data_IF_654000950190
#
_entry.id   IF_654000950190
#
_cell.length_a   1.000
_cell.length_b   1.000
_cell.length_c   1.000
_cell.angle_alpha   90.00
_cell.angle_beta   90.00
_cell.angle_gamma   90.00
#
_symmetry.space_group_name_H-M   'P 1'
#
loop_
_entity.id
_entity.type
_entity.pdbx_description
1 polymer ?
#
# COMPACT_ATOMS: atom_id res chain seq x y z
N UNK A 1 17.84 -9.24 -38.38
CA UNK A 1 17.21 -8.61 -37.96
C UNK A 1 15.98 -8.16 -36.96
N UNK A 2 15.24 -8.37 -38.08
CA UNK A 2 13.47 -8.65 -37.95
C UNK A 2 13.28 -9.84 -36.69
N UNK A 3 13.67 -10.94 -36.64
CA UNK A 3 13.35 -11.81 -35.96
C UNK A 3 13.91 -11.35 -34.31
N UNK A 4 15.04 -11.25 -34.24
CA UNK A 4 15.47 -10.78 -32.93
C UNK A 4 14.74 -9.25 -32.42
N UNK A 5 14.50 -8.74 -32.96
CA UNK A 5 13.02 -7.86 -32.40
C UNK A 5 11.82 -8.53 -32.15
N UNK A 6 11.62 -9.48 -32.63
CA UNK A 6 10.05 -10.12 -32.28
C UNK A 6 10.28 -10.83 -31.08
N UNK A 7 11.79 -11.60 -31.18
CA UNK A 7 11.92 -12.43 -29.86
C UNK A 7 11.73 -11.63 -28.73
N UNK A 8 13.06 -10.33 -28.51
CA UNK A 8 12.80 -8.96 -27.45
C UNK A 8 11.44 -8.90 -27.13
N UNK A 9 10.50 -8.42 -28.24
CA UNK A 9 9.38 -8.03 -27.56
C UNK A 9 8.62 -9.15 -27.05
N UNK A 10 8.43 -10.43 -27.61
CA UNK A 10 7.83 -11.43 -27.04
C UNK A 10 8.40 -11.98 -25.45
N UNK A 11 9.61 -11.81 -25.18
CA UNK A 11 9.66 -11.94 -24.02
C UNK A 11 9.91 -11.20 -23.01
N UNK A 12 9.24 -9.90 -23.48
CA UNK A 12 8.79 -8.39 -22.65
C UNK A 12 7.28 -8.85 -22.30
N UNK A 13 6.84 -9.39 -23.28
CA UNK A 13 5.26 -9.94 -22.80
C UNK A 13 5.23 -11.01 -21.97
N UNK A 14 6.16 -12.12 -21.62
CA UNK A 14 6.23 -13.18 -20.60
C UNK A 14 6.33 -12.44 -19.72
N UNK A 15 7.32 -11.66 -19.15
CA UNK A 15 7.61 -11.37 -17.57
C UNK A 15 6.45 -10.75 -17.09
N UNK A 16 5.27 -11.82 -16.95
CA UNK A 16 4.10 -11.19 -15.93
C UNK A 16 4.76 -11.75 -14.82
N UNK A 17 5.45 -11.07 -13.92
CA UNK A 17 5.56 -10.97 -12.39
C UNK A 17 4.37 -10.84 -12.18
N UNK A 18 3.40 -12.06 -11.66
CA UNK A 18 2.22 -11.75 -11.08
C UNK A 18 2.10 -10.66 -9.71
N UNK A 19 2.25 -9.12 -9.58
CA UNK A 19 2.04 -8.77 -8.39
C UNK A 19 0.70 -9.65 -7.53
N UNK A 20 -0.02 -9.70 -7.80
CA UNK A 20 -0.93 -10.41 -6.69
C UNK A 20 -0.67 -11.80 -6.89
N UNK A 21 -1.06 -12.00 -5.54
CA UNK A 21 -0.49 -13.75 -5.23
C UNK A 21 -1.71 -14.00 -4.34
N UNK A 22 -2.20 -15.18 -4.43
CA UNK A 22 -3.62 -15.74 -3.05
C UNK A 22 -2.83 -16.86 -3.00
N UNK A 23 -2.81 -16.78 -1.33
CA UNK A 23 -2.19 -17.78 -0.41
C UNK A 23 -3.00 -18.05 0.96
N UNK A 24 -2.20 -19.33 1.22
CA UNK A 24 -3.39 -19.21 2.71
C UNK A 24 -2.42 -18.96 3.57
N UNK A 25 -3.26 -18.05 4.66
CA UNK A 25 -2.60 -17.37 5.66
C UNK A 25 -2.84 -18.38 6.94
N UNK A 26 -2.04 -18.71 7.34
CA UNK A 26 -2.45 -19.28 8.92
C UNK A 26 -2.94 -18.08 9.96
N UNK A 27 -2.23 -16.85 9.76
CA UNK A 27 -2.93 -16.03 10.58
C UNK A 27 -4.39 -15.72 10.98
N UNK A 28 -5.41 -15.50 9.87
CA UNK A 28 -6.48 -15.36 8.98
C UNK A 28 -7.20 -16.32 8.67
N UNK A 29 -6.73 -17.75 8.50
CA UNK A 29 -7.49 -18.76 8.93
C UNK A 29 -7.89 -19.39 7.56
N UNK A 30 -7.51 -18.46 6.40
CA UNK A 30 -8.11 -19.04 4.75
C UNK A 30 -7.59 -18.29 3.52
N UNK A 31 -7.50 -18.11 2.65
CA UNK A 31 -6.58 -17.55 1.47
C UNK A 31 -6.97 -15.84 1.29
N UNK A 32 -5.77 -15.30 1.40
CA UNK A 32 -5.77 -13.85 0.98
C UNK A 32 -4.73 -13.57 0.09
N UNK A 33 -4.59 -12.66 0.22
CA UNK A 33 -3.97 -11.67 -1.13
C UNK A 33 -2.31 -11.10 -0.79
N UNK A 34 -1.59 -11.27 -1.57
CA UNK A 34 -0.41 -10.62 -1.39
C UNK A 34 0.23 -9.56 -2.62
N UNK A 35 0.14 -8.75 -1.95
CA UNK A 35 1.30 -7.93 -3.17
C UNK A 35 2.46 -7.78 -2.86
N UNK A 36 3.67 -8.18 -4.20
CA UNK A 36 5.29 -7.95 -3.79
C UNK A 36 5.10 -8.80 -2.89
N UNK A 37 4.48 -10.18 -2.51
CA UNK A 37 5.08 -10.89 -0.93
C UNK A 37 4.54 -10.55 0.49
N UNK A 38 3.68 -9.46 -0.08
CA UNK A 38 3.12 -8.60 1.68
C UNK A 38 1.85 -8.87 1.39
N UNK A 39 1.12 -9.44 2.56
CA UNK A 39 -0.07 -9.75 3.24
C UNK A 39 -0.80 -8.52 3.14
N UNK A 40 -2.00 -8.13 2.28
CA UNK A 40 -2.82 -6.87 2.51
C UNK A 40 -3.83 -7.57 2.93
N UNK A 41 -4.93 -7.59 4.32
CA UNK A 41 -5.99 -8.20 4.42
C UNK A 41 -7.25 -8.02 4.18
N UNK A 42 -7.05 -6.30 4.39
CA UNK A 42 -8.26 -5.28 3.53
C UNK A 42 -8.63 -5.83 2.58
N UNK A 43 -7.49 -6.74 1.28
CA UNK A 43 -8.21 -7.19 0.13
C UNK A 43 -9.45 -8.54 0.35
N UNK A 44 -9.60 -9.51 1.36
CA UNK A 44 -9.97 -10.43 1.51
C UNK A 44 -10.83 -10.70 3.08
N UNK A 45 -10.33 -10.23 4.15
CA UNK A 45 -10.71 -10.16 5.11
C UNK A 45 -11.69 -9.53 5.32
N UNK A 46 -12.80 -10.11 6.48
CA UNK A 46 -13.66 -9.86 6.99
C UNK A 46 -13.49 -8.68 8.43
N UNK A 47 -14.72 -7.68 8.81
CA UNK A 47 -14.08 -7.39 10.01
C UNK A 47 -13.85 -8.13 11.24
N UNK A 48 -14.26 -9.31 11.38
CA UNK A 48 -13.27 -10.10 12.40
C UNK A 48 -12.40 -11.11 12.05
N UNK A 49 -11.55 -10.13 11.79
CA UNK A 49 -10.43 -10.93 11.37
C UNK A 49 -10.03 -12.19 10.27
N UNK A 50 -11.03 -12.73 9.78
CA UNK A 50 -11.44 -14.28 9.22
C UNK A 50 -11.34 -14.14 7.93
N UNK A 51 -10.05 -14.70 6.82
CA UNK A 51 -10.44 -14.77 5.55
C UNK A 51 -11.63 -16.21 5.24
N UNK A 52 -11.64 -15.75 3.44
CA UNK A 52 -12.55 -17.38 3.10
C UNK A 52 -12.26 -18.04 3.16
N UNK A 53 -12.41 -19.32 3.55
CA UNK A 53 -12.01 -20.43 3.36
C UNK A 53 -11.33 -21.02 1.57
N UNK A 54 -12.71 -20.72 1.27
CA UNK A 54 -12.90 -20.89 -0.33
C UNK A 54 -12.39 -19.70 -1.27
N UNK A 55 -11.34 -20.25 -2.09
CA UNK A 55 -10.58 -19.32 -3.02
C UNK A 55 -11.21 -18.20 -4.01
N UNK A 56 -12.68 -19.32 -4.14
CA UNK A 56 -13.56 -18.62 -5.38
C UNK A 56 -14.18 -17.63 -4.63
N UNK A 57 -14.68 -17.66 -3.38
CA UNK A 57 -15.42 -16.17 -2.48
C UNK A 57 -14.07 -15.74 -1.70
N UNK A 58 -12.65 -15.88 -2.27
CA UNK A 58 -11.69 -14.80 -1.73
C UNK A 58 -11.43 -13.74 -3.27
N UNK A 59 -11.13 -14.67 -4.15
CA UNK A 59 -11.42 -14.08 -5.70
C UNK A 59 -11.87 -12.65 -6.08
N UNK A 60 -13.64 -13.28 -5.31
CA UNK A 60 -14.60 -11.96 -5.69
C UNK A 60 -14.85 -11.23 -4.72
N UNK A 61 -14.32 -10.81 -3.64
CA UNK A 61 -13.69 -9.95 -2.47
C UNK A 61 -13.01 -9.36 -2.83
N UNK A 62 -11.56 -10.35 -3.24
CA UNK A 62 -10.61 -9.24 -3.58
C UNK A 62 -11.13 -8.64 -5.41
N UNK A 63 -11.27 -8.85 -6.49
CA UNK A 63 -11.86 -8.03 -7.83
C UNK A 63 -12.61 -6.59 -7.31
N UNK A 64 -13.36 -6.60 -6.28
CA UNK A 64 -14.26 -6.17 -5.61
C UNK A 64 -13.94 -4.88 -4.96
N UNK A 65 -12.81 -5.42 -3.76
CA UNK A 65 -12.05 -4.19 -3.15
C UNK A 65 -10.53 -3.73 -3.75
N UNK A 66 -10.04 -4.28 -4.80
CA UNK A 66 -8.53 -4.21 -5.22
C UNK A 66 -8.42 -2.50 -5.19
N UNK A 67 -9.33 -2.11 -6.16
CA UNK A 67 -9.27 -0.47 -6.45
C UNK A 67 -9.31 0.27 -5.52
N UNK A 68 -10.18 0.36 -4.61
CA UNK A 68 -10.83 1.14 -3.41
C UNK A 68 -9.51 0.63 -2.46
N UNK A 69 -9.02 -0.39 -2.21
CA UNK A 69 -8.24 -0.81 -0.81
C UNK A 69 -6.86 0.14 -1.72
N UNK A 70 -6.39 -0.60 -2.91
CA UNK A 70 -5.00 0.17 -3.53
C UNK A 70 -5.08 1.70 -3.53
N UNK A 71 -6.11 2.43 -3.73
CA UNK A 71 -6.32 3.89 -3.56
C UNK A 71 -5.68 4.47 -2.21
N UNK A 72 -6.66 3.94 -1.11
CA UNK A 72 -6.40 4.19 0.12
C UNK A 72 -4.82 3.85 0.69
N UNK A 73 -4.34 2.75 0.20
CA UNK A 73 -2.91 2.23 0.57
C UNK A 73 -1.59 3.40 -0.54
N UNK A 74 -2.00 3.65 -1.62
CA UNK A 74 -1.20 4.75 -2.46
C UNK A 74 -1.21 6.41 -1.48
N UNK A 75 -2.56 6.71 -1.22
CA UNK A 75 -2.93 7.83 -0.16
C UNK A 75 -2.13 7.95 1.58
N UNK A 76 -2.16 6.99 1.57
CA UNK A 76 -1.04 6.36 2.68
C UNK A 76 0.24 6.36 2.55
N UNK A 77 0.71 6.12 1.75
CA UNK A 77 2.19 6.26 0.81
C UNK A 77 2.55 4.79 1.46
N UNK A 78 1.53 3.85 1.86
CA UNK A 78 2.02 2.45 2.11
C UNK A 78 2.57 1.33 0.83
N UNK A 79 1.78 2.01 -0.05
CA UNK A 79 2.05 1.66 -1.46
C UNK A 79 2.33 2.36 -2.65
N UNK A 80 3.45 2.28 -3.06
CA UNK A 80 3.70 2.93 -4.66
C UNK A 80 3.17 2.56 -5.82
N UNK A 81 2.21 3.40 -6.29
CA UNK A 81 1.99 3.46 -7.63
C UNK A 81 2.97 2.89 -9.09
N UNK A 82 2.62 1.40 -9.48
CA UNK A 82 3.47 0.93 -10.72
C UNK A 82 4.34 2.32 -11.48
N UNK A 83 3.11 2.75 -12.10
CA UNK A 83 3.70 3.82 -13.17
C UNK A 83 4.75 5.07 -12.72
N UNK A 84 4.63 5.35 -11.58
CA UNK A 84 5.20 6.18 -10.96
C UNK A 84 6.56 5.50 -10.77
N UNK A 85 6.62 4.41 -9.93
CA UNK A 85 7.90 3.75 -9.55
C UNK A 85 9.02 3.39 -10.87
N UNK A 86 8.55 2.87 -11.56
CA UNK A 86 9.33 2.79 -13.04
C UNK A 86 9.99 4.06 -13.65
N UNK A 87 9.07 4.99 -13.88
CA UNK A 87 9.02 6.12 -14.74
C UNK A 87 10.00 7.55 -13.55
N UNK A 88 9.57 7.71 -12.67
CA UNK A 88 10.09 8.41 -11.77
C UNK A 88 10.79 8.45 -10.73
N UNK A 89 11.09 7.07 -10.55
CA UNK A 89 11.88 6.93 -9.31
C UNK A 89 13.76 6.73 -9.56
N UNK A 90 14.22 6.47 -11.21
CA UNK A 90 15.28 6.52 -11.70
C UNK A 90 15.60 7.80 -12.19
N UNK A 91 15.20 8.44 -12.20
CA UNK A 91 15.28 9.93 -12.45
C UNK A 91 15.47 10.77 -11.72
N UNK A 92 14.72 10.18 -10.27
CA UNK A 92 14.48 11.06 -9.11
C UNK A 92 15.66 10.69 -7.90
N UNK A 93 15.62 9.64 -8.15
CA UNK A 93 17.29 9.15 -7.64
C UNK A 93 18.36 9.52 -8.12
N UNK A 94 18.83 9.46 -8.95
CA UNK A 94 19.93 9.98 -9.52
C UNK A 94 20.04 11.45 -9.03
N UNK A 95 18.80 12.49 -9.21
CA UNK A 95 18.01 13.79 -8.67
C UNK A 95 19.06 13.97 -7.58
N UNK A 96 17.90 12.96 -6.51
CA UNK A 96 18.12 12.99 -4.79
C UNK A 96 19.82 12.78 -4.84
N UNK A 97 20.83 11.75 -5.23
CA UNK A 97 22.02 11.69 -4.62
C UNK A 97 22.48 12.95 -5.14
N UNK A 98 22.42 13.94 -6.25
CA UNK A 98 23.47 15.22 -6.38
C UNK A 98 22.29 16.10 -5.43
N UNK A 99 21.16 16.48 -5.25
CA UNK A 99 20.78 17.50 -4.54
C UNK A 99 21.23 17.43 -3.25
N UNK A 100 20.59 16.10 -2.55
CA UNK A 100 21.77 15.91 -1.27
C UNK A 100 23.40 16.15 -1.19
N UNK A 101 24.20 15.78 -2.17
CA UNK A 101 25.58 16.32 -1.81
C UNK A 101 25.83 17.98 -2.00
N UNK A 102 24.97 18.59 -2.33
CA UNK A 102 24.71 19.72 -2.54
C UNK A 102 24.36 20.31 -1.42
N UNK A 103 23.35 19.80 -0.38
CA UNK A 103 23.10 20.14 0.86
C UNK A 103 23.90 19.49 2.00
N UNK A 104 24.45 18.48 2.01
CA UNK A 104 25.22 17.86 2.55
C UNK A 104 26.01 19.37 3.83
N UNK A 105 26.82 20.18 3.31
CA UNK A 105 27.21 21.53 3.84
C UNK A 105 25.90 22.01 5.51
N UNK A 106 24.90 22.34 4.62
CA UNK A 106 24.03 22.92 5.13
C UNK A 106 23.39 21.67 6.22
N UNK A 107 22.82 20.79 5.96
CA UNK A 107 22.76 19.43 7.01
C UNK A 107 23.87 19.64 8.07
N UNK A 108 24.61 19.64 7.79
CA UNK A 108 26.33 19.57 8.90
C UNK A 108 26.02 21.07 9.88
N UNK A 109 25.76 21.86 9.44
CA UNK A 109 25.77 23.55 10.22
C UNK A 109 24.56 23.22 11.02
N UNK A 110 23.34 22.69 10.33
CA UNK A 110 22.28 22.35 11.03
C UNK A 110 21.98 21.31 12.16
N UNK A 111 22.75 20.54 12.41
CA UNK A 111 22.88 19.41 13.40
C UNK A 111 24.16 20.11 14.72
N UNK A 112 24.91 20.33 13.87
CA UNK A 112 26.12 21.34 14.95
C UNK A 112 25.10 22.22 16.02
N UNK A 113 23.94 23.04 15.30
CA UNK A 113 23.41 24.13 15.91
C UNK A 113 22.16 23.78 16.76
N UNK A 114 21.44 22.24 16.21
CA UNK A 114 20.53 21.26 16.84
C UNK A 114 21.30 20.73 18.47
N UNK A 115 22.56 20.50 18.15
CA UNK A 115 23.43 19.88 19.33
C UNK A 115 23.50 20.91 20.00
N UNK A 116 24.11 21.99 20.22
CA UNK A 116 24.87 23.12 20.85
C UNK A 116 23.55 24.50 21.15
N UNK A 117 22.44 24.32 20.64
CA UNK A 117 21.92 25.57 20.91
C UNK A 117 20.24 24.66 21.13
N UNK A 118 20.19 24.66 22.65
CA UNK A 118 18.50 23.83 23.33
C UNK A 118 17.57 24.58 22.81
N UNK A 119 17.58 26.27 22.52
CA UNK A 119 16.47 26.57 21.92
C UNK A 119 16.18 26.61 20.41
N UNK A 120 17.13 26.55 19.68
CA UNK A 120 17.26 25.73 18.52
C UNK A 120 16.62 24.25 18.37
N UNK A 121 16.97 23.26 19.22
CA UNK A 121 16.48 21.93 19.23
C UNK A 121 15.44 21.93 19.77
N UNK A 122 14.88 22.91 20.68
CA UNK A 122 13.54 22.65 21.16
C UNK A 122 12.34 22.92 20.20
N UNK A 123 12.92 23.96 18.99
CA UNK A 123 12.20 24.56 18.35
C UNK A 123 11.57 23.76 16.85
N UNK A 124 12.94 22.67 16.39
CA UNK A 124 13.06 21.73 15.14
C UNK A 124 12.28 20.90 16.57
N UNK A 125 12.51 20.33 17.10
CA UNK A 125 11.94 18.89 17.83
C UNK A 125 9.89 19.16 18.02
N UNK A 126 9.73 20.43 18.10
CA UNK A 126 8.53 20.93 18.33
C UNK A 126 7.91 21.45 17.01
N UNK A 127 8.47 21.85 15.69
CA UNK A 127 8.03 21.23 14.70
C UNK A 127 7.58 19.83 14.03
N UNK A 128 9.00 18.80 14.20
CA UNK A 128 8.50 17.71 13.74
C UNK A 128 7.63 17.02 14.53
N UNK A 129 7.56 16.94 15.91
CA UNK A 129 6.34 16.55 16.72
C UNK A 129 4.79 17.06 16.08
N UNK A 130 5.03 17.94 15.93
CA UNK A 130 3.71 18.57 14.83
C UNK A 130 3.27 18.05 13.57
N UNK A 131 4.37 17.79 12.57
CA UNK A 131 4.66 17.27 11.21
C UNK A 131 3.81 15.76 11.62
N UNK A 132 3.90 15.10 12.28
CA UNK A 132 4.08 13.65 13.14
C UNK A 132 3.01 13.50 13.27
N UNK A 133 2.57 14.16 14.19
CA UNK A 133 0.82 14.73 14.28
C UNK A 133 0.12 14.93 13.42
N UNK A 134 -0.04 15.65 12.81
CA UNK A 134 -0.54 15.82 11.18
C UNK A 134 -0.74 14.93 10.26
N UNK A 135 0.45 14.23 10.06
CA UNK A 135 0.73 12.93 9.03
C UNK A 135 0.05 11.79 9.91
N UNK A 136 0.13 11.70 11.27
CA UNK A 136 -0.47 10.55 11.82
C UNK A 136 -1.95 10.67 12.13
N UNK A 137 -3.07 12.24 12.06
CA UNK A 137 -3.99 12.10 11.55
C UNK A 137 -4.48 12.02 10.49
N UNK A 138 -3.90 12.48 9.49
CA UNK A 138 -4.00 12.05 8.09
C UNK A 138 -4.10 11.05 7.88
N UNK A 139 -3.47 9.83 8.30
CA UNK A 139 -3.22 8.16 7.82
C UNK A 139 -4.62 7.87 8.82
N UNK A 140 -4.64 8.05 9.98
CA UNK A 140 -5.94 7.62 10.30
C UNK A 140 -7.44 8.11 9.77
N UNK A 141 -7.85 9.14 9.26
CA UNK A 141 -8.58 9.68 8.65
C UNK A 141 -8.76 8.44 7.09
N UNK A 142 -7.63 8.12 6.70
CA UNK A 142 -7.67 7.42 5.68
C UNK A 142 -8.12 5.95 6.15
N UNK A 143 -7.27 5.46 7.13
CA UNK A 143 -7.61 4.30 7.61
C UNK A 143 -9.50 3.98 8.28
N UNK A 144 -9.93 5.37 9.09
CA UNK A 144 -11.13 4.71 9.54
C UNK A 144 -12.08 4.91 8.29
N UNK A 145 -11.83 5.78 7.32
CA UNK A 145 -12.89 5.49 5.68
C UNK A 145 -12.41 4.24 5.07
N UNK A 146 -11.21 3.80 5.30
CA UNK A 146 -11.13 2.35 4.21
C UNK A 146 -12.05 1.46 5.60
N UNK A 147 -12.19 1.46 6.69
CA UNK A 147 -12.68 0.73 7.47
C UNK A 147 -14.63 0.63 7.50
N UNK A 148 -14.71 1.91 7.06
CA UNK A 148 -16.05 2.25 6.69
C UNK A 148 -16.61 1.98 5.33
N UNK A 149 -15.59 1.91 4.35
CA UNK A 149 -15.68 1.17 2.85
C UNK A 149 -15.97 -0.64 3.30
N UNK A 150 -14.99 -0.74 3.86
CA UNK A 150 -15.37 -2.59 4.13
C UNK A 150 -16.46 -3.01 4.95
N UNK A 151 -16.64 -2.02 5.95
CA UNK A 151 -17.83 -2.33 6.81
C UNK A 151 -19.21 -2.53 5.33
N UNK A 152 -19.23 -1.11 4.66
CA UNK A 152 -20.81 -1.42 4.08
C UNK A 152 -19.89 -2.14 2.96
N UNK A 153 -19.28 -2.65 2.21
CA UNK A 153 -19.17 -3.77 1.34
C UNK A 153 -19.69 -5.00 1.84
N UNK A 154 -19.27 -5.41 3.38
CA UNK A 154 -19.84 -6.90 3.96
C UNK A 154 -21.18 -6.65 3.89
N UNK A 155 -21.70 -5.48 4.33
CA UNK A 155 -23.50 -5.35 4.45
C UNK A 155 -24.18 -5.26 3.23
N UNK A 156 -23.17 -5.42 2.21
CA UNK A 156 -24.20 -5.60 0.97
C UNK A 156 -23.85 -6.91 0.34
N UNK A 157 -22.83 -7.50 0.75
CA UNK A 157 -22.78 -9.20 0.27
C UNK A 157 -23.25 -9.97 1.96
N UNK A 158 -23.70 -9.35 3.12
CA UNK A 158 -24.77 -10.29 3.63
C UNK A 158 -25.86 -9.74 2.90
N UNK A 159 -26.62 -9.08 2.66
CA UNK A 159 -27.41 -8.71 1.84
C UNK A 159 -28.19 -9.71 0.74
N UNK A 160 -26.85 -9.89 -0.50
CA UNK A 160 -26.56 -10.76 -1.35
C UNK A 160 -26.45 -11.77 -1.25
N UNK A 161 -26.41 -12.61 -0.14
CA UNK A 161 -26.68 -13.88 0.13
C UNK A 161 -28.03 -14.51 0.30
N UNK A 162 -28.32 -15.14 -0.71
CA UNK A 162 -29.62 -15.98 -0.62
C UNK A 162 -29.81 -16.67 1.06
N UNK A 163 -31.30 -16.41 1.54
CA UNK A 163 -31.41 -17.35 2.65
C UNK A 163 -30.93 -18.67 2.75
N UNK A 164 -29.80 -19.68 3.18
CA UNK A 164 -29.60 -20.71 3.30
C UNK A 164 -30.49 -21.18 4.25
N UNK A 165 -31.20 -22.16 3.95
CA UNK A 165 -32.40 -22.61 4.89
C UNK A 165 -34.13 -22.44 4.17
N UNK A 166 -34.27 -22.31 3.62
CA UNK A 166 -36.24 -22.09 3.82
C UNK A 166 -36.31 -23.87 3.22
N UNK A 167 -36.67 -24.63 4.30
CA UNK A 167 -37.27 -25.83 4.77
C UNK A 167 -38.38 -25.68 3.48
N UNK A 168 -38.36 -26.73 2.27
CA UNK A 168 -39.07 -27.46 1.55
C UNK A 168 -40.38 -28.42 2.43
#
# INVERSE_FOLDING_TARGET
MKKFLVFFCALFCFTGCTVHTFQKSETFGGYTVARFGYVIPEYTVDLDNKAPEDRGKAKIRYLRRKAAVENYYLKMGQIEDYLTRYITHFPKIIWSVFANTLKMPFHIISEYRYEHNEAYRKRIDQQDALAEAEENERIKKLKDQLYEFLKIDLEKEKKQQPPLNAPS
#
